data_IF_050566295768
#
_entry.id   IF_050566295768
#
_cell.length_a   1.000
_cell.length_b   1.000
_cell.length_c   1.000
_cell.angle_alpha   90.00
_cell.angle_beta   90.00
_cell.angle_gamma   90.00
#
_symmetry.space_group_name_H-M   'P 1'
#
loop_
_entity.id
_entity.type
_entity.pdbx_description
1 polymer ?
#
# COMPACT_ATOMS: atom_id res chain seq x y z
N UNK A 1 15.56 -9.11 13.08
CA UNK A 1 14.52 -8.42 12.26
C UNK A 1 14.61 -7.07 13.21
N UNK A 2 14.87 -5.86 12.11
CA UNK A 2 15.06 -4.53 11.76
C UNK A 2 13.93 -3.63 12.37
N UNK A 3 13.85 -2.40 13.24
CA UNK A 3 12.18 -2.39 13.30
C UNK A 3 11.61 -2.34 12.32
N UNK A 4 12.18 -1.59 10.86
CA UNK A 4 11.31 -1.37 9.84
C UNK A 4 10.84 -2.67 9.06
N UNK A 5 11.86 -3.95 9.73
CA UNK A 5 11.09 -5.34 8.95
C UNK A 5 10.17 -5.91 9.68
N UNK A 6 10.20 -5.67 11.22
CA UNK A 6 8.86 -5.66 12.06
C UNK A 6 7.73 -5.00 11.69
N UNK A 7 7.23 -3.52 11.30
CA UNK A 7 6.81 -2.78 10.60
C UNK A 7 5.98 -3.35 9.64
N UNK A 8 6.93 -3.81 9.01
CA UNK A 8 6.47 -4.67 7.67
C UNK A 8 5.62 -5.51 7.36
N UNK A 9 5.51 -6.46 8.96
CA UNK A 9 4.34 -7.71 8.97
C UNK A 9 3.14 -7.45 8.83
N UNK A 10 2.69 -8.44 8.64
CA UNK A 10 0.71 -8.46 8.80
C UNK A 10 -0.07 -8.28 9.86
N UNK A 11 0.31 -8.30 10.43
CA UNK A 11 -0.15 -8.54 12.13
C UNK A 11 0.25 -7.43 12.27
N UNK A 12 1.24 -6.90 12.60
CA UNK A 12 1.61 -5.24 13.33
C UNK A 12 0.65 -4.30 11.80
N UNK A 13 0.63 -4.11 10.45
CA UNK A 13 0.20 -3.27 9.72
C UNK A 13 -1.50 -3.20 10.41
N UNK A 14 -2.29 -4.63 10.07
CA UNK A 14 -3.48 -4.79 10.73
C UNK A 14 -4.11 -4.05 12.38
N UNK A 15 -3.15 -3.99 13.13
CA UNK A 15 -2.75 -3.22 14.61
C UNK A 15 -2.91 -1.89 14.37
N UNK A 16 -1.77 -1.92 13.44
CA UNK A 16 -1.48 0.10 13.02
C UNK A 16 -2.45 0.58 12.39
N UNK A 17 -3.04 -0.23 11.27
CA UNK A 17 -4.07 0.69 10.29
C UNK A 17 -5.35 0.74 11.00
N UNK A 18 -5.66 0.21 12.26
CA UNK A 18 -6.80 -0.01 12.79
C UNK A 18 -8.32 1.13 12.83
N UNK A 19 -7.09 2.26 12.99
CA UNK A 19 -7.85 3.71 12.52
C UNK A 19 -7.76 4.59 11.77
N UNK A 20 -7.17 4.04 11.09
CA UNK A 20 -6.51 4.89 9.72
C UNK A 20 -7.56 5.38 9.16
N UNK A 21 -7.31 6.76 8.95
CA UNK A 21 -7.56 7.38 7.88
C UNK A 21 -7.61 7.02 6.25
N UNK A 22 -6.81 5.63 5.90
CA UNK A 22 -6.88 5.93 4.34
C UNK A 22 -6.15 4.46 4.90
N UNK A 23 -6.57 3.34 4.41
CA UNK A 23 -5.85 2.28 4.39
C UNK A 23 -6.12 1.27 3.54
N UNK A 24 -5.24 0.52 2.95
CA UNK A 24 -4.79 -0.15 1.75
C UNK A 24 -4.36 -1.53 2.38
N UNK A 25 -5.14 -2.72 2.05
CA UNK A 25 -4.59 -4.01 2.23
C UNK A 25 -4.85 -5.17 0.96
N UNK A 26 -3.44 -5.81 1.00
CA UNK A 26 -3.21 -6.32 -0.02
C UNK A 26 -3.26 -6.06 -1.29
N UNK A 27 -2.50 -5.18 -1.23
CA UNK A 27 -3.50 -4.49 -3.46
C UNK A 27 -2.33 -5.11 -3.90
N UNK A 28 -3.06 -5.48 -5.13
CA UNK A 28 -2.72 -6.10 -6.12
C UNK A 28 -3.19 -5.12 -7.53
N UNK A 29 -2.27 -4.37 -8.10
CA UNK A 29 -2.78 -3.06 -9.05
C UNK A 29 -1.58 -2.92 -10.14
N UNK A 30 -2.33 -2.95 -11.23
CA UNK A 30 -1.24 -2.62 -12.46
C UNK A 30 -1.81 -1.62 -13.91
N UNK A 31 -1.18 -0.99 -14.94
CA UNK A 31 -1.64 -0.71 -15.84
C UNK A 31 -2.40 -2.03 -16.67
N UNK A 32 -1.83 -2.33 -17.40
CA UNK A 32 -2.21 -3.53 -18.42
C UNK A 32 -2.48 -4.77 -17.69
N UNK A 33 -3.53 -5.06 -18.20
CA UNK A 33 -4.23 -6.60 -17.79
C UNK A 33 -3.21 -7.53 -17.82
N UNK A 34 -3.14 -8.57 -16.56
CA UNK A 34 -2.18 -9.04 -16.47
C UNK A 34 -0.96 -9.03 -15.86
N UNK A 35 -0.61 -7.75 -15.70
CA UNK A 35 0.64 -7.36 -15.63
C UNK A 35 0.46 -6.42 -14.12
N UNK A 36 1.07 -7.22 -13.02
CA UNK A 36 1.14 -7.01 -11.26
C UNK A 36 2.49 -6.05 -11.41
N UNK A 37 1.95 -4.80 -10.98
CA UNK A 37 3.58 -3.93 -9.96
C UNK A 37 2.94 -3.90 -8.88
N UNK A 38 2.31 -4.04 -8.28
CA UNK A 38 1.52 -4.34 -6.71
C UNK A 38 1.37 -5.87 -6.77
N UNK A 39 2.08 -6.46 -5.92
CA UNK A 39 1.67 -7.75 -5.12
C UNK A 39 1.51 -8.11 -3.94
N UNK A 40 0.36 -7.40 -3.64
CA UNK A 40 -0.23 -7.52 -1.99
C UNK A 40 0.52 -6.29 -0.95
N UNK A 41 0.69 -5.01 -1.66
CA UNK A 41 0.98 -4.15 -1.11
C UNK A 41 0.03 -3.31 0.44
N UNK A 42 0.35 -3.71 1.63
CA UNK A 42 -0.37 -3.09 2.41
C UNK A 42 0.32 -1.38 2.83
N UNK A 43 -0.74 -0.68 3.20
CA UNK A 43 -0.23 0.52 3.47
C UNK A 43 -1.32 1.52 4.47
N UNK A 44 -1.15 2.06 5.23
CA UNK A 44 -2.22 3.40 6.06
C UNK A 44 -1.88 4.29 5.99
N UNK A 45 -2.35 5.47 6.46
CA UNK A 45 -2.30 6.86 6.74
C UNK A 45 -3.23 7.20 8.01
N UNK A 46 -2.76 7.48 8.87
CA UNK A 46 -3.45 8.11 10.26
C UNK A 46 -3.73 9.77 9.74
N UNK A 47 -4.63 10.21 10.49
CA UNK A 47 -5.23 11.57 10.06
C UNK A 47 -3.86 12.67 10.86
N UNK A 48 -3.40 13.83 9.84
CA UNK A 48 -2.99 14.42 10.15
C UNK A 48 -1.20 13.68 9.83
N UNK A 49 -1.00 12.50 9.56
CA UNK A 49 0.36 11.99 9.59
C UNK A 49 1.17 12.20 7.98
N UNK A 50 2.54 12.72 8.10
CA UNK A 50 3.08 12.81 6.84
C UNK A 50 4.22 11.56 6.34
N UNK A 51 3.48 11.19 5.61
CA UNK A 51 4.49 9.97 4.81
C UNK A 51 4.98 10.11 3.75
N UNK A 52 6.29 9.66 3.92
CA UNK A 52 7.17 9.78 2.38
C UNK A 52 7.18 8.15 1.83
N UNK A 53 7.00 8.07 0.92
CA UNK A 53 6.79 6.85 -0.11
C UNK A 53 8.56 6.75 -0.65
N UNK A 54 9.18 5.74 -0.25
CA UNK A 54 10.49 5.63 -0.52
C UNK A 54 11.15 4.28 -1.27
N UNK A 55 12.36 3.96 -2.36
CA UNK A 55 12.02 2.61 -2.99
C UNK A 55 13.10 3.04 -4.31
N UNK A 56 13.39 2.19 -5.29
CA UNK A 56 14.03 2.18 -6.44
C UNK A 56 12.99 2.77 -7.54
N UNK A 57 13.54 3.14 -8.32
CA UNK A 57 12.69 2.95 -9.95
C UNK A 57 11.94 2.08 -9.81
N UNK A 58 10.63 2.00 -10.26
CA UNK A 58 9.99 0.52 -10.52
C UNK A 58 9.55 0.05 -9.45
N UNK A 59 9.87 0.43 -8.61
CA UNK A 59 9.33 -0.33 -6.73
C UNK A 59 7.96 -0.46 -6.64
N UNK A 60 6.93 0.28 -7.96
CA UNK A 60 5.32 0.32 -7.73
C UNK A 60 4.94 1.65 -7.18
N UNK A 61 5.89 2.92 -6.53
CA UNK A 61 5.39 3.91 -5.96
C UNK A 61 4.54 4.56 -6.44
N UNK A 62 4.74 5.02 -7.70
CA UNK A 62 3.67 5.91 -8.17
C UNK A 62 2.23 5.15 -8.89
N UNK A 63 2.57 3.66 -8.83
CA UNK A 63 1.60 2.77 -9.21
C UNK A 63 0.41 2.94 -7.52
N UNK A 64 1.38 2.38 -5.99
CA UNK A 64 0.58 2.48 -5.65
C UNK A 64 -0.46 3.93 -5.28
N UNK A 65 0.34 5.03 -5.11
CA UNK A 65 -0.39 6.13 -5.35
C UNK A 65 -1.94 6.24 -6.04
N UNK A 66 -1.49 5.84 -7.06
CA UNK A 66 -2.39 5.80 -8.27
C UNK A 66 -3.97 4.94 -7.41
N UNK A 67 -3.26 3.86 -7.34
CA UNK A 67 -4.73 2.68 -6.72
C UNK A 67 -5.05 3.46 -5.67
N UNK A 68 -4.46 4.00 -5.00
CA UNK A 68 -5.26 4.66 -3.91
C UNK A 68 -6.20 5.30 -3.99
N UNK A 69 -6.00 6.17 -5.06
CA UNK A 69 -6.51 7.52 -5.04
C UNK A 69 -7.69 6.73 -6.27
N UNK A 70 -7.84 5.69 -7.19
CA UNK A 70 -8.97 5.08 -8.02
C UNK A 70 -8.71 4.99 -9.17
N UNK A 71 -7.11 6.19 -9.70
CA UNK A 71 -6.81 6.66 -10.84
C UNK A 71 -6.32 5.05 -11.71
N UNK A 72 -6.12 3.75 -11.07
CA UNK A 72 -5.92 3.08 -11.76
C UNK A 72 -6.58 1.62 -10.92
N UNK A 73 -6.82 0.59 -12.35
CA UNK A 73 -7.86 -0.53 -11.55
C UNK A 73 -6.95 -1.57 -10.63
N UNK A 74 -7.51 -1.77 -9.19
CA UNK A 74 -6.83 -2.56 -8.20
C UNK A 74 -8.03 -3.96 -8.56
N UNK A 75 -7.36 -5.14 -8.64
CA UNK A 75 -7.63 -6.37 -8.67
C UNK A 75 -8.10 -7.24 -7.63
N UNK A 76 -7.18 -7.17 -6.79
CA UNK A 76 -7.15 -7.69 -5.29
C UNK A 76 -7.12 -6.91 -4.42
N UNK A 77 -7.29 -6.96 -2.97
CA UNK A 77 -7.35 -5.95 -1.94
C UNK A 77 -8.23 -5.22 -1.97
N UNK A 78 -8.09 -4.25 -0.84
CA UNK A 78 -9.30 -3.15 -0.41
C UNK A 78 -8.70 -1.88 -0.48
N UNK A 79 -9.18 -0.94 -0.74
CA UNK A 79 -8.86 1.19 -0.27
C UNK A 79 -9.98 1.03 0.71
N UNK A 80 -9.92 1.58 1.64
CA UNK A 80 -11.11 1.93 2.62
C UNK A 80 -10.47 3.81 3.55
#
# INVERSE_FOLDING_TARGET
MTPAERAATREEHVKLAKDALLRADELVAGYLPGVNILRGADFYLNDGELVGIIGPNGAGKSTLLKALFGLIPVRSGTVT
#
